data_IF_128834414512
#
_entry.id   IF_128834414512
#
_cell.length_a   1.000
_cell.length_b   1.000
_cell.length_c   1.000
_cell.angle_alpha   90.00
_cell.angle_beta   90.00
_cell.angle_gamma   90.00
#
_symmetry.space_group_name_H-M   'P 1'
#
loop_
_entity.id
_entity.type
_entity.pdbx_description
1 polymer ?
#
# COMPACT_ATOMS: atom_id res chain seq x y z
N UNK A 1 -4.27 21.05 15.07
CA UNK A 1 -4.82 22.01 16.26
C UNK A 1 -5.39 21.30 17.27
N UNK A 2 -4.60 21.60 18.46
CA UNK A 2 -5.54 20.84 19.58
C UNK A 2 -7.21 20.86 19.77
N UNK A 3 -7.77 21.53 19.05
CA UNK A 3 -9.31 21.37 18.63
C UNK A 3 -9.57 20.55 17.71
N UNK A 4 -8.74 20.78 16.49
CA UNK A 4 -9.10 19.67 15.45
C UNK A 4 -8.95 18.33 16.22
N UNK A 5 -7.58 18.01 17.15
CA UNK A 5 -7.80 16.92 17.42
C UNK A 5 -8.88 15.86 18.18
N UNK A 6 -9.35 17.28 19.41
CA UNK A 6 -10.43 16.76 20.35
C UNK A 6 -11.90 16.76 19.43
N UNK A 7 -12.09 17.50 18.25
CA UNK A 7 -13.32 16.80 17.44
C UNK A 7 -13.14 15.36 17.09
N UNK A 8 -11.59 14.94 16.26
CA UNK A 8 -11.61 13.63 16.17
C UNK A 8 -11.93 12.68 17.29
N UNK A 9 -11.23 13.13 18.37
CA UNK A 9 -11.99 11.98 19.24
C UNK A 9 -13.60 12.04 19.64
N UNK A 10 -14.00 13.42 19.38
CA UNK A 10 -15.37 13.33 20.73
C UNK A 10 -16.11 12.92 18.91
N UNK A 11 -15.82 12.90 17.92
CA UNK A 11 -16.23 12.17 16.73
C UNK A 11 -16.05 10.73 16.77
N UNK A 12 -14.86 10.05 17.33
CA UNK A 12 -14.87 8.95 17.39
C UNK A 12 -15.63 8.17 18.54
N UNK A 13 -15.83 8.91 19.43
CA UNK A 13 -16.90 8.50 20.81
C UNK A 13 -18.11 8.32 20.67
N UNK A 14 -18.62 9.53 19.50
CA UNK A 14 -20.08 8.97 19.43
C UNK A 14 -20.22 7.89 18.42
N UNK A 15 -18.94 8.05 16.90
CA UNK A 15 -19.82 6.90 16.39
C UNK A 15 -19.41 5.81 17.61
N UNK A 16 -18.51 5.14 17.93
CA UNK A 16 -18.37 3.93 19.10
C UNK A 16 -19.66 3.69 19.70
N UNK A 17 -20.07 5.13 20.20
CA UNK A 17 -21.62 5.02 20.98
C UNK A 17 -22.53 4.28 20.21
N UNK A 18 -22.81 5.68 18.75
CA UNK A 18 -24.29 5.12 18.70
C UNK A 18 -24.21 3.26 17.35
N UNK A 19 -22.84 3.04 17.43
CA UNK A 19 -22.32 1.85 16.74
C UNK A 19 -22.76 0.28 17.72
N UNK A 20 -22.30 0.74 19.10
CA UNK A 20 -22.42 -0.49 20.15
C UNK A 20 -23.57 -0.25 21.03
N UNK A 21 -23.92 0.75 21.27
CA UNK A 21 -24.54 1.94 22.10
C UNK A 21 -24.16 1.76 23.21
N UNK A 22 -24.97 2.74 24.32
CA UNK A 22 -23.58 2.80 25.50
C UNK A 22 -23.32 1.66 26.28
N UNK A 23 -24.21 0.28 26.24
CA UNK A 23 -23.91 -0.82 26.73
C UNK A 23 -23.28 -1.94 26.49
N UNK A 24 -23.10 -1.84 25.02
CA UNK A 24 -21.96 -2.44 24.83
C UNK A 24 -20.66 -2.17 23.96
N UNK A 25 -20.44 -0.85 24.45
CA UNK A 25 -18.78 -0.40 24.69
C UNK A 25 -18.05 -1.79 25.06
N UNK A 26 -18.27 -2.11 26.13
CA UNK A 26 -17.46 -3.56 26.45
C UNK A 26 -17.31 -4.31 25.72
N UNK A 27 -17.79 -4.69 24.77
CA UNK A 27 -17.87 -5.87 23.78
C UNK A 27 -16.91 -5.40 22.62
N UNK A 28 -16.68 -4.20 22.11
CA UNK A 28 -15.54 -3.18 21.66
C UNK A 28 -14.42 -3.55 21.95
N UNK A 29 -14.22 -3.09 23.17
CA UNK A 29 -13.06 -3.39 23.99
C UNK A 29 -12.52 -4.96 23.93
N UNK A 30 -13.24 -5.90 24.50
CA UNK A 30 -13.02 -7.30 24.47
C UNK A 30 -12.91 -8.10 22.93
N UNK A 31 -13.92 -7.21 21.90
CA UNK A 31 -13.06 -7.96 20.52
C UNK A 31 -11.77 -6.98 20.05
N UNK A 32 -11.55 -5.95 20.60
CA UNK A 32 -10.10 -5.24 20.70
C UNK A 32 -9.23 -6.09 21.26
N UNK A 33 -9.32 -6.65 22.36
CA UNK A 33 -8.21 -7.05 23.18
C UNK A 33 -8.06 -8.77 22.77
N UNK A 34 -9.16 -9.43 21.88
CA UNK A 34 -9.31 -10.90 21.41
C UNK A 34 -8.14 -10.58 20.11
N UNK A 35 -8.23 -9.63 18.96
CA UNK A 35 -7.33 -9.09 18.31
C UNK A 35 -6.04 -8.80 18.62
N UNK A 36 -5.44 -8.17 19.80
CA UNK A 36 -4.01 -7.77 20.04
C UNK A 36 -3.99 -9.49 20.59
N UNK A 37 -4.39 -10.09 21.54
CA UNK A 37 -4.13 -11.47 21.94
C UNK A 37 -3.53 -12.25 20.92
N UNK A 38 -4.56 -12.50 19.41
CA UNK A 38 -4.55 -13.33 18.63
C UNK A 38 -2.97 -12.75 17.36
N UNK A 39 -2.79 -11.38 17.85
CA UNK A 39 -1.70 -10.69 16.98
C UNK A 39 -0.27 -11.08 17.71
N UNK A 40 -0.24 -11.27 19.02
CA UNK A 40 0.91 -12.19 19.69
C UNK A 40 1.09 -13.36 19.56
N UNK A 41 -0.21 -14.09 19.54
CA UNK A 41 0.04 -15.68 19.10
C UNK A 41 0.64 -16.17 18.04
N UNK A 42 1.64 -17.00 18.05
CA UNK A 42 1.98 -17.92 17.12
C UNK A 42 1.14 -18.52 16.19
N UNK A 43 1.58 -18.05 14.93
CA UNK A 43 0.62 -18.62 13.65
C UNK A 43 1.48 -18.76 12.58
N UNK A 44 1.00 -19.93 12.20
CA UNK A 44 2.17 -20.08 10.63
C UNK A 44 1.57 -19.71 9.62
N UNK A 45 2.92 -19.14 9.16
CA UNK A 45 3.10 -17.72 7.74
C UNK A 45 4.22 -18.78 6.99
N UNK A 46 3.64 -18.14 5.73
CA UNK A 46 4.63 -18.66 4.39
C UNK A 46 4.75 -17.56 4.13
N UNK A 47 6.38 -17.35 3.45
CA UNK A 47 7.21 -16.55 2.37
C UNK A 47 8.06 -17.30 2.19
N UNK A 48 8.70 -16.98 0.61
CA UNK A 48 9.72 -17.25 -0.64
C UNK A 48 9.88 -18.30 -0.16
N UNK A 49 8.56 -19.48 0.21
CA UNK A 49 8.65 -21.22 -0.29
C UNK A 49 9.26 -21.59 1.63
N UNK A 50 9.36 -21.15 2.52
CA UNK A 50 9.74 -20.75 4.06
C UNK A 50 8.50 -21.14 5.15
N UNK A 51 8.65 -21.85 5.94
CA UNK A 51 7.32 -21.83 6.77
C UNK A 51 8.07 -21.38 8.10
N UNK A 52 7.21 -20.51 9.55
CA UNK A 52 7.92 -20.05 10.16
C UNK A 52 6.10 -19.73 11.13
N UNK A 53 6.10 -20.08 12.20
CA UNK A 53 5.61 -19.51 13.32
C UNK A 53 5.44 -18.36 14.14
N UNK A 54 6.84 -17.80 14.06
CA UNK A 54 6.95 -16.50 14.07
C UNK A 54 6.91 -15.26 13.50
N UNK A 55 6.68 -15.81 11.94
CA UNK A 55 6.62 -14.18 10.65
C UNK A 55 8.28 -14.09 10.52
N UNK A 56 8.49 -13.06 9.93
CA UNK A 56 9.29 -12.38 9.20
C UNK A 56 9.01 -10.51 9.33
N UNK A 57 9.83 -10.29 9.67
CA UNK A 57 9.62 -8.87 9.27
C UNK A 57 9.54 -8.07 8.53
N UNK A 58 9.99 -8.46 7.44
CA UNK A 58 10.10 -8.10 5.90
C UNK A 58 9.30 -8.60 4.91
N UNK A 59 7.88 -9.54 5.40
CA UNK A 59 6.84 -10.33 5.13
C UNK A 59 6.18 -9.09 4.00
N UNK A 60 5.73 -7.68 4.98
CA UNK A 60 5.64 -6.52 4.10
C UNK A 60 5.57 -6.01 3.01
N UNK A 61 7.35 -6.00 2.46
CA UNK A 61 8.31 -5.74 2.12
C UNK A 61 7.78 -6.39 0.55
N UNK A 62 8.36 -7.45 0.91
CA UNK A 62 8.21 -8.53 0.15
C UNK A 62 6.50 -8.35 -0.65
N UNK A 63 5.76 -8.25 0.37
CA UNK A 63 4.03 -8.50 0.46
C UNK A 63 3.68 -7.35 -1.06
N UNK A 64 4.39 -6.07 -0.67
CA UNK A 64 4.29 -4.92 -1.42
C UNK A 64 4.53 -4.81 -2.48
N UNK A 65 5.94 -5.57 -3.11
CA UNK A 65 6.41 -5.84 -4.29
C UNK A 65 5.52 -6.74 -5.05
N UNK A 66 5.33 -8.12 -4.73
CA UNK A 66 4.72 -9.16 -5.09
C UNK A 66 3.00 -8.82 -5.80
N UNK A 67 2.62 -8.21 -4.78
CA UNK A 67 0.99 -7.75 -4.87
C UNK A 67 1.11 -6.54 -6.04
N UNK A 68 1.88 -5.59 -5.54
CA UNK A 68 1.43 -4.50 -6.15
C UNK A 68 1.75 -4.37 -7.68
N UNK A 69 0.58 -3.95 -8.60
CA UNK A 69 0.77 -4.14 -9.74
C UNK A 69 2.17 -3.34 -10.59
N UNK A 70 3.09 -4.26 -11.39
CA UNK A 70 3.84 -3.69 -11.91
C UNK A 70 4.28 -2.41 -12.97
N UNK A 71 3.25 -2.37 -12.99
CA UNK A 71 2.95 -0.77 -13.68
C UNK A 71 2.98 0.33 -12.55
N UNK A 72 2.03 0.08 -11.61
CA UNK A 72 2.18 1.07 -10.46
C UNK A 72 3.49 1.29 -9.69
N UNK A 73 4.24 0.07 -9.38
CA UNK A 73 5.48 0.32 -9.22
C UNK A 73 6.92 1.16 -10.27
N UNK A 74 6.61 0.59 -11.54
CA UNK A 74 6.87 1.77 -12.02
C UNK A 74 7.30 3.12 -12.53
N UNK A 75 5.65 3.71 -11.75
CA UNK A 75 5.13 5.03 -11.53
C UNK A 75 5.63 5.64 -10.37
N UNK A 76 5.47 4.68 -9.63
CA UNK A 76 5.83 4.99 -8.03
C UNK A 76 7.75 5.52 -8.14
N UNK A 77 8.63 4.20 -8.51
CA UNK A 77 9.74 4.64 -8.30
C UNK A 77 9.90 5.69 -9.65
N UNK A 78 9.21 5.98 -10.69
CA UNK A 78 9.89 7.10 -11.58
C UNK A 78 9.20 8.40 -11.07
N UNK A 79 8.20 8.77 -10.45
CA UNK A 79 7.67 9.85 -9.57
C UNK A 79 9.04 10.12 -8.31
N UNK A 80 9.20 9.11 -7.58
CA UNK A 80 10.27 9.17 -6.33
C UNK A 80 11.84 10.18 -6.90
N UNK A 81 12.15 8.98 -8.50
CA UNK A 81 13.18 9.62 -9.02
C UNK A 81 13.52 10.72 -9.57
N UNK A 82 12.18 11.37 -10.04
CA UNK A 82 12.04 12.42 -10.69
C UNK A 82 11.77 13.57 -9.94
N UNK A 83 11.42 13.50 -8.70
CA UNK A 83 10.98 13.93 -6.98
C UNK A 83 12.44 14.77 -6.94
N UNK A 84 13.30 13.53 -6.56
CA UNK A 84 14.53 13.55 -6.61
C UNK A 84 15.47 14.13 -7.37
N UNK A 85 15.26 14.25 -8.36
CA UNK A 85 16.20 14.90 -9.44
C UNK A 85 15.70 16.19 -10.23
N UNK A 86 14.47 16.61 -10.08
CA UNK A 86 13.88 18.24 -10.53
C UNK A 86 14.28 18.90 -8.79
N UNK A 87 14.38 20.18 -9.07
CA UNK A 87 14.17 21.62 -7.72
C UNK A 87 12.61 21.50 -7.95
N UNK A 88 12.70 21.66 -6.55
CA UNK A 88 11.20 21.88 -6.04
C UNK A 88 11.20 23.17 -4.89
N UNK A 89 10.32 23.75 -5.02
CA UNK A 89 9.50 24.99 -4.16
C UNK A 89 9.75 24.03 -2.78
N UNK A 90 9.71 24.73 -1.81
CA UNK A 90 9.33 24.18 -0.33
C UNK A 90 7.82 23.76 -0.10
N UNK A 91 6.96 24.60 -0.60
CA UNK A 91 5.82 24.26 -1.33
C UNK A 91 5.07 22.21 -1.73
N UNK A 92 6.23 22.48 -2.75
CA UNK A 92 5.85 21.06 -3.24
C UNK A 92 6.17 20.01 -1.92
N UNK A 93 7.86 20.05 -1.33
CA UNK A 93 8.32 19.90 -0.82
C UNK A 93 7.52 19.21 0.40
N UNK A 94 6.84 20.21 1.12
CA UNK A 94 6.27 20.30 2.22
C UNK A 94 4.86 18.87 1.79
N UNK A 95 4.16 19.03 0.42
CA UNK A 95 3.04 18.36 0.19
C UNK A 95 3.87 16.65 -0.35
N UNK A 96 5.05 16.51 -0.75
CA UNK A 96 5.54 15.67 -1.21
C UNK A 96 5.95 14.93 0.23
N UNK A 97 6.24 15.51 1.36
CA UNK A 97 6.91 14.89 2.98
C UNK A 97 4.63 14.77 3.45
N UNK A 98 3.95 15.93 3.52
CA UNK A 98 2.97 15.36 3.61
C UNK A 98 2.10 13.87 3.57
N UNK A 99 2.66 13.60 1.87
CA UNK A 99 2.08 12.34 1.41
C UNK A 99 2.83 10.75 1.92
N UNK A 100 4.43 11.09 2.01
CA UNK A 100 5.15 10.40 1.81
C UNK A 100 5.33 9.70 3.60
N UNK A 101 5.49 10.83 4.57
CA UNK A 101 5.52 10.58 5.98
C UNK A 101 4.40 9.78 6.25
N UNK A 102 3.26 9.94 6.20
CA UNK A 102 2.36 9.14 6.80
C UNK A 102 2.17 7.65 6.08
N UNK A 103 2.53 7.54 4.93
CA UNK A 103 2.64 6.29 3.81
C UNK A 103 3.93 5.50 4.45
N UNK A 104 4.95 6.28 4.83
CA UNK A 104 5.88 5.20 5.34
C UNK A 104 6.08 4.80 6.98
N UNK A 105 5.34 5.76 7.30
CA UNK A 105 5.30 5.68 9.20
C UNK A 105 4.56 4.51 9.39
N UNK A 106 3.27 4.82 8.38
CA UNK A 106 2.06 3.33 8.86
C UNK A 106 2.74 2.37 8.00
N UNK A 107 3.71 1.62 6.73
CA UNK A 107 4.27 0.62 6.76
C UNK A 107 5.39 0.16 7.62
N UNK A 108 5.99 1.00 8.18
CA UNK A 108 7.62 1.21 8.93
C UNK A 108 6.63 -0.04 10.48
N UNK A 109 5.23 0.64 10.76
CA UNK A 109 4.58 -0.29 11.66
C UNK A 109 4.06 -1.57 11.85
N UNK A 110 3.81 -1.72 10.44
CA UNK A 110 3.86 -3.44 10.14
C UNK A 110 5.11 -4.21 9.87
N UNK A 111 6.18 -3.77 10.06
CA UNK A 111 7.39 -4.46 9.78
C UNK A 111 7.99 -5.24 11.16
N UNK A 112 7.47 -4.60 12.64
CA UNK A 112 7.60 -5.56 13.82
C UNK A 112 6.42 -6.33 13.67
N UNK A 113 5.48 -6.18 13.10
CA UNK A 113 4.35 -7.17 12.99
C UNK A 113 4.35 -8.52 13.21
N UNK A 114 4.48 -9.90 13.91
CA UNK A 114 3.84 -11.10 13.66
C UNK A 114 2.93 -11.51 12.98
N UNK A 115 1.87 -10.34 12.44
CA UNK A 115 0.28 -10.72 11.80
C UNK A 115 0.63 -10.89 10.31
N UNK A 116 1.58 -11.76 9.48
CA UNK A 116 2.10 -11.86 8.17
C UNK A 116 0.79 -12.95 7.57
N UNK A 117 -0.13 -11.63 7.37
CA UNK A 117 -1.28 -12.19 6.67
C UNK A 117 -2.13 -11.44 6.16
N UNK A 118 -2.12 -11.49 4.66
CA UNK A 118 -2.94 -10.68 3.66
C UNK A 118 -2.35 -9.38 3.47
N UNK A 119 -1.96 -8.70 2.46
CA UNK A 119 -1.27 -7.35 1.93
C UNK A 119 -2.43 -6.60 2.75
N UNK A 120 -3.55 -6.91 2.56
CA UNK A 120 -4.72 -5.76 3.17
C UNK A 120 -4.33 -4.99 4.28
N UNK A 121 -3.48 -5.62 5.25
CA UNK A 121 -2.91 -4.35 6.41
C UNK A 121 -2.02 -3.07 6.19
N UNK A 122 -1.82 -2.89 5.03
CA UNK A 122 -0.64 -2.33 4.39
C UNK A 122 -1.51 -1.36 3.20
N UNK A 123 -3.37 -1.50 2.90
CA UNK A 123 -3.72 -0.76 2.09
C UNK A 123 -3.79 0.75 2.49
N UNK A 124 -3.72 1.19 3.32
CA UNK A 124 -4.21 2.66 3.72
C UNK A 124 -2.57 3.28 3.37
N UNK A 125 -1.75 2.90 2.95
CA UNK A 125 -0.73 3.85 2.35
C UNK A 125 -1.15 4.26 0.90
N UNK A 126 -1.80 3.39 0.13
CA UNK A 126 -1.79 3.37 -1.48
C UNK A 126 -2.44 4.96 -1.65
N UNK A 127 -3.46 5.27 -0.87
CA UNK A 127 -4.06 6.39 -1.40
C UNK A 127 -2.50 7.66 -1.43
N UNK A 128 -2.06 7.83 -0.32
CA UNK A 128 -0.82 8.21 -0.53
C UNK A 128 0.01 8.66 -1.59
N UNK A 129 0.20 6.87 -1.67
CA UNK A 129 1.23 6.53 -2.79
C UNK A 129 1.11 7.21 -4.01
N UNK A 130 -0.49 6.80 -4.11
CA UNK A 130 -1.27 7.29 -5.42
C UNK A 130 -1.50 9.17 -5.46
N UNK A 131 -1.54 9.48 -4.46
CA UNK A 131 -1.63 10.77 -5.15
C UNK A 131 -0.26 11.28 -4.93
N UNK A 132 0.71 11.52 -4.46
CA UNK A 132 2.11 11.41 -4.94
C UNK A 132 2.29 11.14 -5.81
N UNK A 133 2.07 9.70 -6.45
CA UNK A 133 2.28 9.76 -8.10
C UNK A 133 1.57 10.81 -9.07
N UNK A 134 0.52 11.15 -8.70
CA UNK A 134 0.24 11.90 -9.51
C UNK A 134 0.88 13.40 -9.95
N UNK A 135 2.17 13.35 -9.26
CA UNK A 135 3.20 14.34 -8.98
C UNK A 135 3.99 14.23 -10.85
N UNK A 136 4.11 13.68 -10.92
CA UNK A 136 4.85 12.96 -12.42
C UNK A 136 4.74 13.75 -13.10
N UNK A 137 3.63 13.86 -13.17
CA UNK A 137 2.27 14.95 -14.49
C UNK A 137 3.00 16.61 -14.32
N UNK A 138 3.12 17.34 -13.56
CA UNK A 138 3.75 18.44 -13.09
C UNK A 138 5.57 18.67 -12.86
N UNK A 139 6.15 17.53 -13.44
CA UNK A 139 7.48 17.43 -13.15
C UNK A 139 8.14 17.94 -14.60
N UNK A 140 8.56 19.19 -14.53
CA UNK A 140 9.87 19.65 -15.00
C UNK A 140 10.88 19.34 -16.12
N UNK A 141 10.34 18.34 -17.06
CA UNK A 141 11.35 17.35 -18.00
C UNK A 141 12.58 18.44 -18.01
N UNK A 142 12.35 19.58 -18.42
CA UNK A 142 13.19 20.92 -19.12
C UNK A 142 14.35 21.27 -17.83
N UNK A 143 13.86 21.45 -16.80
CA UNK A 143 15.12 21.16 -15.90
C UNK A 143 15.99 20.27 -15.56
N UNK A 144 15.43 19.00 -16.05
CA UNK A 144 16.96 18.04 -16.37
C UNK A 144 17.63 17.76 -17.22
N UNK A 145 17.64 19.25 -18.41
CA UNK A 145 18.83 19.44 -19.53
C UNK A 145 18.21 18.80 -20.86
N UNK A 146 18.66 19.04 -22.01
CA UNK A 146 18.62 19.27 -23.31
C UNK A 146 17.96 17.93 -23.34
N UNK A 147 18.37 16.89 -22.89
CA UNK A 147 17.93 15.16 -23.20
C UNK A 147 16.74 14.73 -22.70
N UNK A 148 16.20 15.25 -21.49
CA UNK A 148 15.41 15.26 -21.27
C UNK A 148 14.21 15.89 -21.58
N UNK A 149 14.68 16.71 -22.49
CA UNK A 149 13.42 18.00 -23.09
C UNK A 149 12.53 16.73 -24.08
N UNK A 150 13.83 16.16 -24.50
CA UNK A 150 13.45 15.39 -25.77
C UNK A 150 12.61 13.93 -25.62
N UNK A 151 12.59 13.88 -24.47
CA UNK A 151 11.93 12.53 -23.74
C UNK A 151 10.23 12.82 -23.57
N UNK A 152 9.95 13.98 -23.29
CA UNK A 152 8.49 14.25 -22.66
C UNK A 152 7.75 13.91 -23.20
N UNK A 153 7.45 14.11 -24.80
CA UNK A 153 6.30 13.32 -25.81
C UNK A 153 6.18 11.80 -25.35
N UNK A 154 7.37 11.03 -25.33
CA UNK A 154 7.48 10.00 -24.84
C UNK A 154 6.95 9.34 -23.85
N UNK A 155 7.40 9.97 -22.29
CA UNK A 155 7.04 9.49 -20.71
C UNK A 155 6.08 9.95 -21.40
N UNK A 156 4.92 10.83 -21.79
CA UNK A 156 3.40 10.67 -21.95
C UNK A 156 2.64 9.45 -22.40
N UNK A 157 3.60 9.01 -23.68
CA UNK A 157 3.02 7.63 -24.33
C UNK A 157 3.29 6.41 -22.99
N UNK A 158 4.28 6.27 -22.89
CA UNK A 158 4.51 5.40 -21.64
C UNK A 158 3.70 5.15 -20.68
N UNK A 159 3.89 6.17 -20.60
CA UNK A 159 2.47 6.66 -19.04
C UNK A 159 1.10 6.29 -19.16
N UNK A 160 0.72 6.30 -20.50
CA UNK A 160 -0.73 5.39 -21.47
C UNK A 160 -0.63 4.35 -21.23
N UNK A 161 0.94 3.76 -21.69
CA UNK A 161 0.78 2.67 -21.48
C UNK A 161 0.36 1.96 -20.31
N UNK A 162 1.32 2.14 -19.60
CA UNK A 162 1.36 1.72 -18.10
C UNK A 162 -0.14 1.83 -17.35
N UNK A 163 -0.68 2.94 -17.88
CA UNK A 163 -2.18 2.94 -17.53
C UNK A 163 -3.51 2.22 -18.16
N UNK A 164 -3.16 1.69 -19.52
CA UNK A 164 -3.69 0.20 -19.94
C UNK A 164 -3.16 -1.40 -19.59
N UNK A 165 -1.82 -1.28 -19.32
CA UNK A 165 -1.12 -2.43 -18.40
C UNK A 165 -2.12 -2.61 -17.67
N UNK A 166 -2.34 -1.63 -16.59
CA UNK A 166 -2.93 -1.33 -15.21
C UNK A 166 -4.23 -2.22 -14.88
N UNK A 167 -5.09 -1.55 -16.44
CA UNK A 167 -6.15 -2.07 -16.57
C UNK A 167 -6.60 -3.34 -17.21
N UNK A 168 -5.90 -3.68 -18.29
CA UNK A 168 -5.68 -4.99 -18.74
C UNK A 168 -5.43 -6.04 -17.29
N UNK A 169 -4.44 -5.60 -16.38
CA UNK A 169 -4.39 -6.77 -15.83
C UNK A 169 -5.44 -6.80 -14.32
N UNK A 170 -6.38 -5.06 -14.24
CA UNK A 170 -7.54 -5.49 -13.40
C UNK A 170 -8.11 -6.54 -14.19
N UNK A 171 -8.75 -6.47 -15.29
CA UNK A 171 -9.85 -6.84 -16.18
C UNK A 171 -9.27 -8.59 -16.19
N UNK A 172 -7.81 -8.89 -16.64
CA UNK A 172 -7.91 -10.22 -16.76
C UNK A 172 -8.01 -11.17 -14.96
N UNK A 173 -7.71 -10.32 -13.99
CA UNK A 173 -7.82 -10.66 -12.55
C UNK A 173 -9.30 -10.62 -12.33
N UNK A 174 -9.95 -10.43 -13.03
CA UNK A 174 -11.70 -10.60 -13.01
C UNK A 174 -12.18 -12.07 -13.06
N UNK A 175 -13.18 -12.65 -12.10
CA UNK A 175 -13.80 -12.46 -10.63
C UNK A 175 -12.45 -12.28 -9.45
N UNK A 176 -11.60 -13.42 -9.43
CA UNK A 176 -10.89 -13.30 -8.75
C UNK A 176 -9.69 -12.05 -8.52
N UNK A 177 -9.75 -11.20 -7.77
CA UNK A 177 -9.08 -10.32 -7.27
C UNK A 177 -7.52 -10.52 -6.28
N UNK A 178 -8.39 -11.79 -5.46
CA UNK A 178 -7.18 -12.30 -4.12
C UNK A 178 -6.45 -12.49 -4.62
N UNK A 179 -5.99 -13.80 -5.74
CA UNK A 179 -4.92 -14.17 -6.30
C UNK A 179 -3.77 -13.57 -6.73
N UNK A 180 -4.58 -12.30 -7.02
CA UNK A 180 -3.40 -11.20 -8.37
C UNK A 180 -1.62 -10.92 -7.36
N UNK A 181 -1.01 -11.21 -8.68
CA UNK A 181 0.62 -11.30 -8.31
C UNK A 181 0.67 -10.72 -9.23
N UNK A 182 1.76 -9.63 -9.31
CA UNK A 182 2.60 -8.40 -10.56
C UNK A 182 2.85 -9.68 -11.21
N UNK A 183 2.79 -9.09 -12.51
CA UNK A 183 3.59 -9.80 -13.68
C UNK A 183 5.26 -10.13 -13.74
N UNK A 184 5.93 -8.71 -13.23
CA UNK A 184 7.28 -9.41 -12.81
C UNK A 184 7.64 -10.42 -12.19
N UNK A 185 6.66 -11.15 -11.32
CA UNK A 185 7.04 -12.41 -10.26
C UNK A 185 6.18 -13.37 -11.09
N UNK A 186 5.40 -13.44 -12.10
CA UNK A 186 4.72 -14.58 -12.96
C UNK A 186 3.25 -14.17 -12.90
N UNK A 187 2.60 -13.63 -12.75
CA UNK A 187 1.28 -13.27 -12.04
C UNK A 187 0.82 -14.30 -10.82
N UNK A 188 -0.36 -14.53 -10.79
CA UNK A 188 -0.86 -15.03 -10.11
C UNK A 188 -0.89 -16.60 -10.27
N UNK A 189 -0.55 -17.17 -11.15
CA UNK A 189 0.33 -18.44 -11.21
C UNK A 189 1.40 -18.99 -10.57
N UNK A 190 2.08 -17.97 -10.26
CA UNK A 190 3.44 -18.12 -9.31
C UNK A 190 3.30 -17.55 -8.31
N UNK A 191 1.86 -16.54 -7.76
CA UNK A 191 1.89 -16.37 -6.32
C UNK A 191 2.41 -17.18 -4.88
N UNK A 192 1.72 -18.10 -5.56
CA UNK A 192 1.71 -19.43 -4.41
C UNK A 192 4.03 -19.53 -3.93
N UNK A 193 4.70 -19.14 -5.09
CA UNK A 193 5.70 -19.50 -4.56
C UNK A 193 6.32 -18.26 -3.81
N UNK A 194 6.01 -17.22 -3.05
CA UNK A 194 6.30 -16.02 -2.55
C UNK A 194 5.15 -15.63 -1.31
N UNK A 195 3.72 -16.24 -1.63
CA UNK A 195 2.46 -16.05 -0.19
C UNK A 195 1.46 -17.29 -0.85
N UNK A 196 1.18 -17.27 0.32
CA UNK A 196 0.04 -18.46 0.36
C UNK A 196 -0.94 -17.48 1.28
N UNK A 197 -1.67 -18.54 1.91
CA UNK A 197 -2.82 -18.61 3.07
C UNK A 197 -4.09 -17.45 2.12
N UNK A 198 -4.26 -16.32 3.15
CA UNK A 198 -5.27 -15.68 3.44
C UNK A 198 -4.88 -14.29 1.62
N UNK A 199 -3.79 -14.63 1.25
CA UNK A 199 -3.20 -13.72 -0.38
C UNK A 199 -3.96 -14.37 -1.18
N UNK A 200 -3.91 -15.67 -1.30
CA UNK A 200 -4.35 -16.97 -2.10
C UNK A 200 -6.39 -16.44 -2.10
N UNK A 201 -6.51 -17.18 -1.15
CA UNK A 201 -8.07 -17.02 -1.15
C UNK A 201 -8.22 -17.14 0.39
N UNK A 202 -10.00 -16.82 0.84
CA UNK A 202 -9.89 -16.64 1.96
C UNK A 202 -11.89 -17.61 1.68
N UNK A 203 -11.66 -19.13 1.40
CA UNK A 203 -13.04 -19.74 1.04
C UNK A 203 -13.92 -19.31 -0.12
N UNK A 204 -13.00 -18.43 -0.95
CA UNK A 204 -14.23 -18.25 -2.03
C UNK A 204 -14.03 -19.01 -3.65
N UNK A 205 -13.01 -20.74 -3.37
CA UNK A 205 -12.90 -21.47 -4.43
C UNK A 205 -12.87 -22.66 -3.66
#
# INVERSE_FOLDING_TARGET
GITAFCIIIAVGIIILILSYGIVNVKSFFTGLSMVFSQSLGDRAGYLLGMNSVQGWWYYFIVAFFVKTPASTLIVLFAALFLFFKTKHDNKKIRNALFLLIPAVLYFIAFIPSKYNIGHRHILPIYPFLFVFMSSIISVDLESLGDKFARYKKYAKIVLLFLIALLIMGTVFSYPYFIPYFNELVGGSENGHKYLLDSNLDWGQG
#
